data_IF_760186114774
#
_entry.id   IF_760186114774
#
_cell.length_a   1.000
_cell.length_b   1.000
_cell.length_c   1.000
_cell.angle_alpha   90.00
_cell.angle_beta   90.00
_cell.angle_gamma   90.00
#
_symmetry.space_group_name_H-M   'P 1'
#
loop_
_entity.id
_entity.type
_entity.pdbx_description
1 polymer ?
#
# COMPACT_ATOMS: atom_id res chain seq x y z
N UNK A 1 57.61 19.47 17.53
CA UNK A 1 56.56 20.21 15.65
C UNK A 1 56.03 19.11 16.03
N UNK A 2 54.38 18.61 15.78
CA UNK A 2 53.58 18.45 15.56
C UNK A 2 52.57 19.08 14.52
N UNK A 3 52.32 19.13 13.38
CA UNK A 3 52.08 19.60 12.26
C UNK A 3 50.48 19.20 12.18
N UNK A 4 49.50 19.55 12.51
CA UNK A 4 47.96 19.40 12.84
C UNK A 4 47.56 19.41 10.91
N UNK A 5 47.62 18.97 9.97
CA UNK A 5 46.37 18.77 8.86
C UNK A 5 45.11 18.95 9.02
N UNK A 6 44.49 19.85 8.49
CA UNK A 6 43.40 20.45 9.12
C UNK A 6 42.75 19.66 7.54
N UNK A 7 42.17 18.27 7.37
CA UNK A 7 41.37 18.01 5.96
C UNK A 7 40.16 18.89 5.86
N UNK A 8 40.16 19.53 4.93
CA UNK A 8 38.92 20.76 5.09
C UNK A 8 37.86 19.43 4.23
N UNK A 9 36.88 18.60 4.89
CA UNK A 9 35.68 17.93 4.35
C UNK A 9 35.08 19.06 3.21
N UNK A 10 34.85 18.32 1.84
CA UNK A 10 34.00 19.10 1.14
C UNK A 10 32.56 19.35 1.41
N UNK A 11 32.09 19.70 1.99
CA UNK A 11 30.22 19.50 2.11
C UNK A 11 29.80 19.31 0.53
N UNK A 12 29.52 17.93 0.08
CA UNK A 12 29.15 17.76 -0.88
C UNK A 12 27.44 18.23 -0.47
N UNK A 13 27.02 19.58 -1.26
CA UNK A 13 25.83 20.14 -1.49
C UNK A 13 24.68 18.53 -2.20
N UNK A 14 24.21 18.13 -1.65
CA UNK A 14 23.21 17.36 -1.67
C UNK A 14 22.11 18.07 -2.03
N UNK A 15 21.78 18.49 -3.19
CA UNK A 15 20.87 19.14 -3.84
C UNK A 15 19.96 18.87 -3.58
N UNK A 16 18.41 19.06 -3.39
CA UNK A 16 17.10 18.75 -2.74
C UNK A 16 16.46 18.54 -4.19
N UNK A 17 17.26 17.55 -4.71
CA UNK A 17 16.59 17.11 -5.92
C UNK A 17 15.06 16.56 -5.77
N UNK A 18 14.09 17.49 -6.26
CA UNK A 18 12.46 16.83 -6.53
C UNK A 18 12.59 15.82 -7.80
N UNK A 19 11.62 14.54 -7.16
CA UNK A 19 11.40 13.75 -8.55
C UNK A 19 10.12 14.46 -9.13
N UNK A 20 10.28 13.28 -10.79
CA UNK A 20 8.78 13.88 -11.39
C UNK A 20 8.34 12.58 -11.81
N UNK A 21 7.11 12.94 -12.85
CA UNK A 21 6.96 11.45 -13.36
C UNK A 21 7.91 10.45 -14.18
N UNK A 22 8.77 11.10 -14.92
CA UNK A 22 9.83 10.37 -15.56
C UNK A 22 11.36 10.12 -15.17
N UNK A 23 11.14 10.80 -13.71
CA UNK A 23 12.72 9.96 -13.22
C UNK A 23 12.89 8.44 -12.85
N UNK A 24 14.25 7.82 -12.89
CA UNK A 24 14.55 6.97 -12.21
C UNK A 24 14.34 7.09 -10.16
N UNK A 25 13.10 5.96 -10.04
CA UNK A 25 13.19 5.67 -8.72
C UNK A 25 13.90 5.01 -7.96
N UNK A 26 14.99 4.39 -8.77
CA UNK A 26 15.52 3.62 -7.77
C UNK A 26 16.54 4.44 -6.68
N UNK A 27 15.88 5.69 -6.64
CA UNK A 27 16.77 6.49 -5.48
C UNK A 27 15.59 7.24 -4.89
N UNK A 28 14.15 6.98 -4.81
CA UNK A 28 13.37 7.22 -4.05
C UNK A 28 13.06 7.66 -2.75
N UNK A 29 14.06 7.12 -1.99
CA UNK A 29 13.40 7.35 -0.48
C UNK A 29 14.19 8.39 -0.15
N UNK A 30 13.54 8.94 0.68
CA UNK A 30 14.03 10.17 1.42
C UNK A 30 14.91 9.61 3.03
N UNK A 31 13.95 8.99 3.74
CA UNK A 31 14.05 8.90 4.91
C UNK A 31 13.58 7.44 5.07
N UNK A 32 13.77 6.98 5.86
CA UNK A 32 13.25 5.59 7.13
C UNK A 32 13.14 6.17 8.48
N UNK A 33 12.53 5.68 9.27
CA UNK A 33 12.25 6.42 10.90
C UNK A 33 11.55 4.63 11.29
N UNK A 34 12.26 4.44 12.56
CA UNK A 34 11.71 2.98 12.87
C UNK A 34 10.50 3.50 14.35
N UNK A 35 9.68 3.21 14.34
CA UNK A 35 8.67 3.16 15.33
C UNK A 35 8.37 1.48 16.24
N UNK A 36 7.58 1.51 17.32
CA UNK A 36 7.79 0.49 17.80
C UNK A 36 7.04 -0.47 17.32
N UNK A 37 6.01 -0.12 16.39
CA UNK A 37 5.37 -1.47 15.33
C UNK A 37 5.06 -1.34 14.38
N UNK A 38 5.82 -0.48 13.80
CA UNK A 38 5.68 -0.04 12.58
C UNK A 38 7.38 0.89 11.50
N UNK A 39 7.64 0.50 11.12
CA UNK A 39 8.55 1.59 10.06
C UNK A 39 8.18 2.38 9.23
N UNK A 40 8.27 4.08 9.06
CA UNK A 40 7.49 4.72 8.72
C UNK A 40 8.60 5.05 7.19
N UNK A 41 8.82 4.79 6.32
CA UNK A 41 9.19 4.92 5.33
C UNK A 41 8.94 6.38 4.45
N UNK A 42 9.77 7.68 4.03
CA UNK A 42 9.05 8.52 3.69
C UNK A 42 9.98 8.38 2.23
N UNK A 43 8.84 8.81 1.31
CA UNK A 43 9.74 9.21 -0.22
C UNK A 43 10.42 9.88 -0.38
N UNK A 44 11.07 10.46 -1.20
CA UNK A 44 11.75 12.01 -1.86
C UNK A 44 10.38 12.99 -2.51
N UNK A 45 10.49 14.22 -2.02
CA UNK A 45 9.50 15.03 -3.05
C UNK A 45 9.05 14.54 -4.62
N UNK A 46 7.76 14.36 -4.90
CA UNK A 46 7.54 14.19 -6.13
C UNK A 46 6.56 15.23 -6.58
N UNK A 47 6.51 15.59 -7.63
CA UNK A 47 6.14 16.11 -8.68
C UNK A 47 5.02 15.39 -9.37
N UNK A 48 3.92 15.90 -8.77
CA UNK A 48 2.82 14.39 -9.54
C UNK A 48 2.45 15.01 -10.87
N UNK A 49 2.09 13.78 -11.55
CA UNK A 49 1.26 14.70 -13.38
C UNK A 49 -0.09 15.59 -12.59
N UNK A 50 -0.41 16.39 -12.71
CA UNK A 50 -1.46 17.35 -12.91
C UNK A 50 -2.32 17.58 -13.67
N UNK A 51 -3.35 17.58 -13.92
CA UNK A 51 -4.92 17.30 -15.17
C UNK A 51 -5.64 17.73 -14.23
N UNK A 52 -5.44 18.94 -14.51
CA UNK A 52 -6.53 19.94 -13.74
C UNK A 52 -7.70 19.95 -14.83
N UNK A 53 -9.15 19.75 -14.14
CA UNK A 53 -10.32 19.74 -14.73
C UNK A 53 -10.62 21.36 -14.60
N UNK A 54 -12.02 21.82 -15.24
CA UNK A 54 -12.63 22.77 -15.37
C UNK A 54 -12.28 23.87 -14.46
N UNK A 55 -11.60 24.71 -14.14
CA UNK A 55 -11.58 25.58 -12.89
C UNK A 55 -10.28 25.77 -11.77
N UNK A 56 -9.97 24.42 -12.40
CA UNK A 56 -8.85 24.07 -11.69
C UNK A 56 -7.66 24.48 -11.90
N UNK A 57 -6.96 26.04 -11.48
CA UNK A 57 -5.89 26.64 -11.60
C UNK A 57 -4.77 26.38 -10.84
N UNK A 58 -4.01 25.28 -10.72
CA UNK A 58 -2.68 24.82 -9.72
C UNK A 58 -1.54 25.46 -10.49
N UNK A 59 -0.56 26.47 -9.69
CA UNK A 59 0.69 26.97 -9.82
C UNK A 59 1.60 25.99 -9.75
N UNK A 60 1.76 25.30 -8.27
CA UNK A 60 2.62 24.21 -8.27
C UNK A 60 1.62 23.12 -7.11
N UNK A 61 2.18 21.36 -7.50
CA UNK A 61 2.28 20.45 -6.49
C UNK A 61 3.01 19.56 -6.14
N UNK A 62 3.58 19.43 -4.83
CA UNK A 62 4.68 18.86 -4.69
C UNK A 62 3.87 17.61 -3.96
N UNK A 63 4.41 16.37 -3.32
CA UNK A 63 4.00 15.57 -2.45
C UNK A 63 5.19 14.74 -1.91
N UNK A 64 4.60 13.80 -1.07
CA UNK A 64 5.66 12.64 -0.33
C UNK A 64 5.15 11.71 -0.31
N UNK A 65 5.31 10.30 -0.53
CA UNK A 65 4.28 9.45 -0.39
C UNK A 65 5.16 8.83 1.27
N UNK A 66 4.34 8.61 2.78
CA UNK A 66 4.57 8.46 3.52
C UNK A 66 4.29 6.49 3.65
N UNK A 67 5.08 5.69 3.33
CA UNK A 67 4.51 4.26 3.66
C UNK A 67 4.47 4.24 5.04
N UNK A 68 3.64 2.91 5.47
CA UNK A 68 3.93 2.37 6.79
C UNK A 68 3.68 1.18 6.96
N UNK A 69 5.08 0.55 7.10
CA UNK A 69 5.59 -0.74 6.93
C UNK A 69 5.27 -1.56 7.79
N UNK A 70 4.09 -2.35 8.42
CA UNK A 70 4.65 -2.91 10.03
C UNK A 70 5.38 -3.91 10.08
N UNK A 71 5.83 -3.96 11.58
CA UNK A 71 6.70 -4.64 12.15
C UNK A 71 5.47 -6.12 12.78
N UNK A 72 5.85 -6.95 11.98
CA UNK A 72 4.80 -7.90 11.94
C UNK A 72 3.28 -8.04 12.11
N UNK A 73 2.47 -9.11 12.52
CA UNK A 73 0.73 -8.94 12.69
C UNK A 73 0.40 -7.88 13.53
N UNK A 74 1.16 -6.61 13.57
CA UNK A 74 0.64 -5.64 14.94
C UNK A 74 -0.29 -4.55 13.74
N UNK A 75 -1.52 -4.50 14.57
CA UNK A 75 -1.70 -2.88 13.94
C UNK A 75 -0.95 -1.80 14.07
N UNK A 76 -0.90 -1.05 12.63
CA UNK A 76 -0.31 -0.46 11.92
C UNK A 76 -1.15 0.79 11.55
N UNK A 77 -1.09 2.06 11.15
CA UNK A 77 -1.71 3.29 11.42
C UNK A 77 -1.69 3.05 9.34
N UNK A 78 -2.79 3.82 8.84
CA UNK A 78 -2.56 3.50 7.30
C UNK A 78 -1.72 4.33 6.99
N UNK A 79 -1.18 4.43 5.98
CA UNK A 79 -0.18 4.65 4.67
C UNK A 79 -0.94 6.28 4.43
N UNK A 80 -0.18 7.58 3.93
CA UNK A 80 -0.88 8.39 3.64
C UNK A 80 -0.01 9.48 2.22
N UNK A 81 -0.58 10.11 2.29
CA UNK A 81 0.39 11.10 1.08
C UNK A 81 0.32 12.40 1.79
N UNK A 82 1.51 13.07 1.73
CA UNK A 82 1.36 14.15 2.14
C UNK A 82 1.34 15.16 1.08
N UNK A 83 0.98 16.35 0.88
CA UNK A 83 0.89 17.31 -0.06
C UNK A 83 0.98 18.67 0.21
N UNK A 84 1.64 19.51 -0.38
CA UNK A 84 1.73 20.53 -0.48
C UNK A 84 1.14 21.29 -2.40
N UNK A 85 0.25 22.07 -2.13
CA UNK A 85 -0.26 22.73 -3.21
C UNK A 85 -0.57 23.48 -3.00
N UNK A 86 -0.34 24.91 -4.55
CA UNK A 86 0.08 25.87 -4.36
C UNK A 86 -1.25 26.32 -5.86
N UNK A 87 -2.06 27.47 -5.19
CA UNK A 87 -3.61 27.65 -6.43
C UNK A 87 -3.51 29.13 -6.40
N UNK A 88 -4.07 29.82 -7.34
CA UNK A 88 -4.48 31.17 -7.35
C UNK A 88 -5.37 31.26 -6.09
N UNK A 89 -5.66 32.51 -5.20
CA UNK A 89 -6.30 32.72 -4.07
C UNK A 89 -7.28 33.07 -4.96
N UNK A 90 -7.96 33.72 -6.32
CA UNK A 90 -9.19 33.55 -7.01
C UNK A 90 -9.95 32.34 -6.77
N UNK A 91 -9.40 31.29 -6.41
CA UNK A 91 -10.22 29.97 -6.35
C UNK A 91 -10.60 29.86 -4.86
N UNK A 92 -11.83 28.96 -4.48
CA UNK A 92 -11.98 28.69 -3.25
C UNK A 92 -11.12 27.65 -3.02
N UNK A 93 -10.66 27.27 -1.31
CA UNK A 93 -9.99 26.23 -0.74
C UNK A 93 -10.58 24.96 -1.24
N UNK A 94 -9.32 24.30 -1.18
CA UNK A 94 -9.94 22.58 -1.79
C UNK A 94 -10.48 21.93 -0.49
N UNK A 95 -11.27 21.36 -0.52
CA UNK A 95 -11.76 20.77 0.63
C UNK A 95 -11.74 19.11 0.91
N UNK A 96 -11.94 18.06 -0.31
CA UNK A 96 -11.95 16.70 -0.05
C UNK A 96 -10.82 16.14 -1.26
N UNK A 97 -10.59 15.26 -1.26
CA UNK A 97 -9.86 14.06 -2.17
C UNK A 97 -10.73 13.40 -2.46
N UNK A 98 -10.65 12.34 -3.68
CA UNK A 98 -11.16 11.26 -3.54
C UNK A 98 -9.57 10.12 -4.54
N UNK A 99 -9.65 8.62 -4.01
CA UNK A 99 -8.27 8.00 -4.34
C UNK A 99 -8.94 7.14 -5.12
N UNK A 100 -8.24 6.70 -6.45
CA UNK A 100 -8.44 5.74 -7.27
C UNK A 100 -10.13 5.42 -8.00
N UNK A 101 -10.99 6.46 -8.20
CA UNK A 101 -12.18 6.68 -8.47
C UNK A 101 -13.33 6.26 -7.55
N UNK A 102 -12.97 5.84 -6.23
CA UNK A 102 -13.94 5.98 -5.26
C UNK A 102 -14.48 7.48 -5.38
N UNK A 103 -15.81 7.17 -5.45
CA UNK A 103 -16.57 8.22 -4.92
C UNK A 103 -16.62 8.67 -3.24
N UNK A 104 -16.03 8.60 -2.52
CA UNK A 104 -15.76 8.36 -0.92
C UNK A 104 -14.88 9.90 -0.83
N UNK A 105 -15.78 11.03 -0.72
CA UNK A 105 -15.36 12.23 -0.12
C UNK A 105 -13.90 11.92 1.10
N UNK A 106 -12.86 12.97 1.09
CA UNK A 106 -12.29 12.60 2.28
C UNK A 106 -12.12 13.70 2.24
N UNK A 107 -12.25 14.40 3.62
CA UNK A 107 -11.87 15.55 3.86
C UNK A 107 -10.61 16.12 4.05
N UNK A 108 -10.16 17.33 3.67
CA UNK A 108 -8.99 17.59 3.62
C UNK A 108 -8.67 18.11 5.27
N UNK A 109 -7.24 17.61 5.90
CA UNK A 109 -7.21 18.31 6.81
C UNK A 109 -5.98 18.79 6.92
N UNK A 110 -5.63 20.35 7.06
CA UNK A 110 -4.50 21.16 6.86
C UNK A 110 -3.37 20.80 7.74
N UNK A 111 -2.34 20.08 7.52
CA UNK A 111 -1.12 19.58 8.60
C UNK A 111 -0.65 20.68 9.30
N UNK A 112 -0.19 21.91 8.66
CA UNK A 112 0.50 22.74 8.40
C UNK A 112 -0.73 24.54 8.22
N UNK A 113 -0.39 25.60 8.46
CA UNK A 113 -1.04 26.65 8.49
C UNK A 113 -1.12 27.06 7.06
N UNK A 114 -1.97 27.14 5.99
CA UNK A 114 -2.07 27.48 4.44
C UNK A 114 -1.49 29.16 4.85
N UNK A 115 -0.69 29.04 3.35
CA UNK A 115 -0.16 30.35 3.41
C UNK A 115 -0.13 31.45 2.39
N UNK A 116 -0.45 32.69 2.17
CA UNK A 116 -0.53 33.05 1.05
C UNK A 116 0.90 33.98 0.90
N UNK A 117 1.25 33.79 -0.47
CA UNK A 117 1.94 35.16 -1.44
C UNK A 117 1.11 36.10 -2.19
N UNK A 118 0.99 37.66 -2.14
CA UNK A 118 0.65 38.63 -3.34
C UNK A 118 1.55 39.05 -3.56
N UNK A 119 1.88 39.45 -4.97
CA UNK A 119 2.59 40.17 -5.71
C UNK A 119 1.37 41.02 -6.16
N UNK A 120 1.09 41.13 -8.11
CA UNK A 120 0.38 41.76 -8.50
C UNK A 120 -1.06 40.55 -8.68
N UNK A 121 -0.74 38.92 -8.63
CA UNK A 121 -1.20 37.95 -8.47
C UNK A 121 -1.34 37.44 -6.96
N UNK A 122 -2.61 36.94 -6.32
CA UNK A 122 -2.40 36.00 -4.74
C UNK A 122 -2.66 34.92 -5.69
N UNK A 123 -1.40 33.95 -4.66
CA UNK A 123 -1.51 32.48 -4.45
C UNK A 123 -1.71 31.92 -2.94
N UNK A 124 -2.19 30.97 -3.04
CA UNK A 124 -2.45 30.30 -1.20
C UNK A 124 -1.95 29.26 -1.80
N UNK A 125 -1.18 28.25 -0.64
CA UNK A 125 -0.21 27.04 -0.53
C UNK A 125 -1.52 26.67 0.12
N UNK A 126 -1.51 25.22 0.86
CA UNK A 126 -2.26 24.57 1.53
C UNK A 126 -1.40 23.26 1.39
N UNK A 127 -1.12 22.68 2.91
CA UNK A 127 -0.57 21.48 3.22
C UNK A 127 -1.30 20.40 3.67
N UNK A 128 -1.90 19.31 3.14
CA UNK A 128 -2.91 18.49 4.06
C UNK A 128 -2.36 16.63 3.43
N UNK A 129 -3.13 15.75 4.27
CA UNK A 129 -2.60 14.63 3.88
C UNK A 129 -3.87 13.89 3.33
N UNK A 130 -3.27 12.78 2.99
CA UNK A 130 -4.51 11.83 1.79
C UNK A 130 -4.65 10.78 2.66
N UNK A 131 -4.79 10.45 3.33
CA UNK A 131 -4.62 8.31 3.95
C UNK A 131 -4.96 7.62 2.70
N UNK A 132 -4.33 6.59 2.53
CA UNK A 132 -4.46 5.62 1.62
C UNK A 132 -4.34 4.58 2.45
N UNK A 133 -5.89 3.39 2.03
CA UNK A 133 -5.83 2.48 2.43
C UNK A 133 -4.79 1.09 2.11
N UNK A 134 -4.36 0.30 2.60
CA UNK A 134 -3.75 -0.66 2.55
C UNK A 134 -3.96 -1.27 0.91
N UNK A 135 -5.32 -1.08 0.74
CA UNK A 135 -5.60 -1.90 -0.53
C UNK A 135 -5.28 -0.82 -1.67
N UNK A 136 -5.15 0.55 -1.25
CA UNK A 136 -4.85 1.71 -2.48
C UNK A 136 -3.79 1.34 -2.67
N UNK A 137 -2.63 1.06 -1.74
CA UNK A 137 -1.14 1.07 -1.87
C UNK A 137 -0.59 -0.20 -2.32
N UNK A 138 -1.24 -1.19 -2.16
CA UNK A 138 -1.26 -2.51 -3.21
C UNK A 138 -1.19 -2.36 -4.10
N UNK A 139 -2.68 -1.63 -5.02
CA UNK A 139 -2.87 -1.30 -6.60
C UNK A 139 -1.94 -0.81 -6.83
N UNK A 140 -1.43 0.83 -6.41
CA UNK A 140 -0.28 1.38 -6.80
C UNK A 140 1.02 0.99 -6.82
N UNK A 141 1.11 -0.22 -6.52
CA UNK A 141 2.49 -0.54 -7.08
C UNK A 141 2.44 -1.54 -8.49
N UNK A 142 1.13 -1.34 -8.98
CA UNK A 142 1.09 -1.88 -10.14
C UNK A 142 0.60 -1.18 -11.05
N UNK A 143 -0.46 -0.28 -10.59
CA UNK A 143 -0.91 1.01 -11.87
C UNK A 143 -0.80 2.14 -11.28
N UNK A 144 -0.83 3.32 -11.90
CA UNK A 144 -0.29 4.64 -11.55
C UNK A 144 -1.91 4.83 -10.41
N UNK A 145 -1.60 5.47 -9.37
CA UNK A 145 -2.17 5.82 -8.33
C UNK A 145 -2.87 7.07 -8.77
N UNK A 146 -4.27 7.33 -8.89
CA UNK A 146 -4.88 8.31 -9.06
C UNK A 146 -5.22 9.04 -8.18
N UNK A 147 -5.48 10.32 -7.56
CA UNK A 147 -6.51 10.87 -6.65
C UNK A 147 -6.73 12.22 -7.31
N UNK A 148 -8.03 12.48 -6.68
CA UNK A 148 -9.02 14.22 -7.20
C UNK A 148 -8.76 15.09 -5.87
N UNK A 149 -8.42 15.97 -5.88
CA UNK A 149 -8.55 17.00 -4.95
C UNK A 149 -9.57 17.99 -5.54
N UNK A 150 -10.10 18.29 -4.83
CA UNK A 150 -11.76 18.74 -5.15
C UNK A 150 -12.25 20.41 -4.18
N UNK A 151 -12.54 21.66 -5.16
CA UNK A 151 -13.19 22.01 -3.84
C UNK A 151 -14.78 22.23 -4.38
N UNK A 152 -15.46 21.00 -4.93
CA UNK A 152 -16.70 20.98 -5.46
C UNK A 152 -16.69 20.18 -6.27
N UNK A 153 -17.68 19.16 -6.78
CA UNK A 153 -17.65 17.81 -7.81
C UNK A 153 -17.54 18.26 -8.90
N UNK A 154 -17.49 19.57 -9.58
CA UNK A 154 -17.30 20.38 -10.93
C UNK A 154 -16.08 21.03 -11.04
N UNK A 155 -15.22 20.56 -10.24
CA UNK A 155 -13.87 22.00 -9.75
C UNK A 155 -12.90 20.64 -9.08
N UNK A 156 -12.21 20.08 -9.52
CA UNK A 156 -11.45 19.61 -9.10
C UNK A 156 -9.73 19.32 -9.99
N UNK A 157 -8.91 19.16 -9.55
CA UNK A 157 -7.60 18.60 -9.95
C UNK A 157 -7.89 17.13 -10.17
N UNK A 158 -6.88 16.20 -10.75
CA UNK A 158 -6.84 15.04 -10.65
C UNK A 158 -5.14 14.96 -10.74
N UNK A 159 -4.54 14.03 -10.07
CA UNK A 159 -3.15 13.87 -9.46
C UNK A 159 -2.63 12.40 -9.92
N UNK A 160 -1.58 12.22 -10.05
CA UNK A 160 -1.39 10.85 -10.83
C UNK A 160 0.27 10.81 -10.58
N UNK A 161 0.24 9.73 -9.36
CA UNK A 161 1.63 9.29 -8.88
C UNK A 161 2.18 7.81 -10.01
N UNK A 162 3.06 7.99 -10.52
CA UNK A 162 3.55 6.42 -11.28
C UNK A 162 3.88 5.32 -9.92
N UNK A 163 3.36 4.42 -10.65
CA UNK A 163 3.25 3.37 -10.03
C UNK A 163 5.02 3.10 -9.57
N UNK A 164 5.80 3.11 -10.67
CA UNK A 164 7.16 2.46 -9.80
C UNK A 164 7.74 3.67 -8.99
N UNK A 165 7.11 4.95 -8.11
CA UNK A 165 7.82 5.99 -7.50
C UNK A 165 6.62 4.73 -5.92
N UNK A 166 5.91 4.36 -6.36
CA UNK A 166 5.29 4.47 -4.78
C UNK A 166 5.73 2.28 -4.52
N UNK A 167 6.04 1.53 -6.16
CA UNK A 167 6.89 0.40 -5.80
C UNK A 167 8.44 0.41 -5.03
N UNK A 168 8.82 1.49 -5.52
CA UNK A 168 10.21 1.70 -5.01
C UNK A 168 10.17 1.98 -3.52
N UNK A 169 9.42 2.47 -3.07
CA UNK A 169 8.52 2.64 -1.35
C UNK A 169 8.58 1.60 -0.89
N UNK A 170 7.57 0.91 -1.30
CA UNK A 170 6.87 -0.17 -0.63
C UNK A 170 8.07 -1.61 -0.92
N UNK A 171 8.32 -1.97 -1.74
CA UNK A 171 9.74 -2.71 -1.97
C UNK A 171 10.59 -2.54 -0.50
N UNK A 172 11.44 -1.16 -0.41
CA UNK A 172 11.96 -0.98 1.01
C UNK A 172 11.40 -1.08 1.96
N UNK A 173 10.56 -0.59 2.45
CA UNK A 173 9.84 -0.67 3.48
C UNK A 173 9.67 -2.45 3.86
N UNK A 174 9.15 -2.59 3.04
CA UNK A 174 8.92 -4.32 3.11
C UNK A 174 10.52 -5.05 3.55
N UNK A 175 11.57 -4.84 2.30
CA UNK A 175 12.88 -5.11 3.11
C UNK A 175 13.38 -5.01 4.37
N UNK A 176 12.94 -3.81 4.54
CA UNK A 176 13.61 -3.22 5.92
C UNK A 176 12.70 -3.83 7.18
N UNK A 177 11.41 -4.08 7.12
CA UNK A 177 10.75 -4.61 8.12
C UNK A 177 10.69 -6.02 8.41
N UNK A 178 11.12 -6.81 7.09
CA UNK A 178 11.33 -8.02 7.13
C UNK A 178 12.88 -8.55 7.55
N UNK A 179 14.55 -7.27 7.51
CA UNK A 179 15.01 -7.34 8.18
C UNK A 179 15.74 -7.62 9.84
N UNK A 180 14.26 -6.81 9.93
CA UNK A 180 14.66 -6.30 11.28
C UNK A 180 13.65 -7.02 12.30
N UNK A 181 12.50 -8.14 11.81
CA UNK A 181 12.78 -9.52 12.29
C UNK A 181 13.64 -10.66 12.78
N UNK A 182 14.64 -10.52 11.78
CA UNK A 182 15.91 -11.41 11.77
C UNK A 182 16.53 -10.93 12.34
N UNK A 183 16.85 -10.02 12.88
CA UNK A 183 17.93 -9.71 13.82
C UNK A 183 17.73 -9.61 15.34
N UNK A 184 16.94 -10.47 16.18
CA UNK A 184 16.33 -10.06 17.11
C UNK A 184 17.84 -10.97 17.71
N UNK A 185 18.21 -10.77 18.52
CA UNK A 185 19.95 -11.30 19.31
C UNK A 185 18.55 -12.72 20.55
N UNK A 186 19.23 -14.13 19.75
CA UNK A 186 19.20 -15.11 20.29
C UNK A 186 19.93 -14.69 21.67
N UNK A 187 18.83 -14.73 22.95
CA UNK A 187 19.52 -14.71 24.29
C UNK A 187 20.13 -15.96 24.32
N UNK A 188 21.62 -16.29 24.22
CA UNK A 188 22.37 -17.28 24.20
C UNK A 188 22.47 -17.92 25.89
N UNK A 189 21.12 -19.12 25.70
CA UNK A 189 21.38 -19.53 27.20
C UNK A 189 22.16 -20.61 27.77
N UNK A 190 22.77 -20.15 28.66
CA UNK A 190 23.72 -21.23 29.28
C UNK A 190 22.97 -22.38 29.55
N UNK A 191 23.39 -23.65 29.00
CA UNK A 191 23.73 -24.74 29.58
C UNK A 191 24.48 -24.72 30.96
N UNK A 192 23.34 -25.01 32.15
CA UNK A 192 24.31 -25.12 33.70
C UNK A 192 23.94 -26.36 34.12
N UNK A 193 24.61 -27.33 34.42
CA UNK A 193 24.43 -28.62 34.76
C UNK A 193 23.64 -28.82 35.85
N UNK A 194 22.52 -29.51 36.30
CA UNK A 194 22.02 -29.86 38.01
C UNK A 194 23.03 -30.41 38.35
N UNK A 195 23.11 -29.85 39.58
CA UNK A 195 24.08 -30.23 41.02
C UNK A 195 22.89 -31.03 41.99
N UNK A 196 23.33 -32.09 42.17
CA UNK A 196 22.46 -32.80 42.80
C UNK A 196 22.55 -32.38 44.57
N UNK A 197 20.93 -32.00 45.17
CA UNK A 197 21.48 -32.24 46.82
C UNK A 197 20.25 -33.27 47.08
N UNK A 198 20.19 -33.87 48.04
CA UNK A 198 19.04 -34.59 48.62
C UNK A 198 18.41 -34.29 50.25
N UNK A 199 17.56 -34.98 50.48
CA UNK A 199 17.26 -35.43 51.52
C UNK A 199 15.91 -34.24 52.40
N UNK A 200 15.47 -34.84 52.76
CA UNK A 200 13.60 -33.88 53.72
C UNK A 200 12.27 -33.86 53.62
N UNK A 201 12.36 -35.58 54.20
CA UNK A 201 11.03 -36.50 54.21
C UNK A 201 10.25 -35.82 55.08
N UNK A 202 8.92 -35.86 54.73
CA UNK A 202 7.32 -35.29 55.80
C UNK A 202 5.82 -35.53 54.71
N UNK A 203 5.60 -36.70 55.29
CA UNK A 203 4.28 -37.62 54.66
C UNK A 203 3.24 -36.49 54.69
N UNK A 204 1.84 -37.32 54.10
CA UNK A 204 0.79 -37.51 54.46
C UNK A 204 -0.40 -37.15 52.84
N UNK A 205 -0.68 -38.29 52.69
CA UNK A 205 -2.64 -38.74 52.15
C UNK A 205 -2.92 -37.00 51.52
N UNK A 206 -4.00 -37.13 50.90
CA UNK A 206 -5.24 -38.31 50.71
C UNK A 206 -5.74 -38.05 48.86
N UNK A 207 -6.65 -39.37 48.70
CA UNK A 207 -6.47 -39.79 47.56
C UNK A 207 -7.84 -38.88 46.78
N UNK A 208 -8.18 -39.37 45.11
CA UNK A 208 -9.55 -39.01 44.92
C UNK A 208 -10.34 -38.53 44.74
N UNK A 209 -11.41 -37.69 43.64
CA UNK A 209 -11.83 -38.31 42.74
C UNK A 209 -12.70 -37.30 41.48
N UNK A 210 -12.89 -37.29 40.43
CA UNK A 210 -13.26 -35.96 39.20
C UNK A 210 -14.49 -35.85 39.24
N UNK A 211 -14.64 -33.96 39.42
CA UNK A 211 -15.79 -33.69 38.56
C UNK A 211 -15.45 -33.56 36.98
N UNK A 212 -16.21 -33.57 36.00
CA UNK A 212 -16.81 -33.41 34.74
C UNK A 212 -17.21 -32.07 35.04
N UNK A 213 -16.51 -31.07 33.87
CA UNK A 213 -17.99 -29.76 33.51
C UNK A 213 -17.07 -29.18 32.46
N UNK A 214 -17.54 -29.77 31.38
CA UNK A 214 -17.66 -29.12 30.19
C UNK A 214 -18.14 -27.66 30.17
N UNK A 215 -17.56 -26.43 30.42
CA UNK A 215 -17.87 -25.63 29.19
C UNK A 215 -16.56 -24.75 28.32
N UNK A 216 -16.91 -25.40 26.65
CA UNK A 216 -16.61 -24.66 25.41
C UNK A 216 -16.36 -22.95 25.56
N UNK A 217 -15.83 -22.28 25.98
CA UNK A 217 -16.06 -20.71 25.43
C UNK A 217 -15.06 -21.09 23.62
N UNK A 218 -15.79 -21.40 22.52
CA UNK A 218 -15.01 -21.24 21.29
C UNK A 218 -15.73 -19.99 20.95
N UNK A 219 -14.90 -18.83 20.85
CA UNK A 219 -15.14 -18.06 20.69
C UNK A 219 -15.00 -17.89 19.09
N UNK A 220 -15.81 -18.08 18.40
CA UNK A 220 -15.45 -18.46 16.74
C UNK A 220 -15.18 -17.04 16.30
N UNK A 221 -13.95 -17.04 15.95
CA UNK A 221 -13.43 -16.13 14.79
C UNK A 221 -14.33 -16.54 13.59
N UNK A 222 -15.05 -15.30 13.14
CA UNK A 222 -15.49 -14.94 12.38
C UNK A 222 -14.92 -14.77 11.07
N UNK A 223 -14.14 -16.01 10.53
CA UNK A 223 -14.03 -16.22 8.93
C UNK A 223 -14.62 -15.48 8.32
N UNK A 224 -14.69 -14.32 7.34
CA UNK A 224 -15.47 -13.74 6.39
C UNK A 224 -14.97 -14.44 5.66
N UNK A 225 -15.68 -16.07 5.57
CA UNK A 225 -15.66 -16.35 3.81
C UNK A 225 -15.89 -15.76 2.62
N UNK A 226 -15.23 -15.52 2.11
CA UNK A 226 -15.57 -14.41 0.91
C UNK A 226 -16.16 -15.51 0.25
N UNK A 227 -17.30 -15.52 0.31
CA UNK A 227 -18.42 -16.13 -0.66
C UNK A 227 -17.76 -16.54 -2.09
N UNK A 228 -17.00 -16.71 -3.17
CA UNK A 228 -16.79 -17.09 -4.30
C UNK A 228 -17.43 -16.54 -5.26
N UNK A 229 -18.12 -15.69 -6.15
CA UNK A 229 -18.83 -15.65 -6.63
C UNK A 229 -18.85 -17.04 -7.77
N UNK A 230 -19.94 -16.84 -8.47
CA UNK A 230 -19.74 -18.61 -9.06
C UNK A 230 -18.99 -17.78 -10.53
N UNK A 231 -18.94 -16.36 -11.08
CA UNK A 231 -18.24 -16.25 -12.05
C UNK A 231 -16.83 -16.77 -12.14
N UNK A 232 -16.17 -16.52 -10.47
CA UNK A 232 -14.84 -16.92 -10.20
C UNK A 232 -14.25 -18.32 -10.13
N UNK A 233 -15.34 -18.87 -8.98
CA UNK A 233 -15.32 -20.35 -9.36
C UNK A 233 -15.07 -21.24 -10.14
N UNK A 234 -16.30 -20.73 -11.74
CA UNK A 234 -16.41 -21.44 -12.74
C UNK A 234 -15.43 -20.91 -13.66
N UNK A 235 -14.87 -20.10 -13.36
CA UNK A 235 -13.39 -19.04 -14.45
C UNK A 235 -12.67 -20.05 -14.25
N UNK A 236 -12.31 -19.79 -13.02
CA UNK A 236 -10.91 -21.38 -12.20
C UNK A 236 -10.99 -22.94 -12.64
N UNK A 237 -12.44 -22.99 -12.33
CA UNK A 237 -12.31 -24.41 -12.98
C UNK A 237 -12.41 -24.55 -14.15
N UNK A 238 -12.54 -24.01 -15.48
CA UNK A 238 -12.41 -23.90 -17.19
C UNK A 238 -11.12 -23.61 -16.81
N UNK A 239 -10.21 -22.81 -16.60
CA UNK A 239 -9.01 -22.47 -16.63
C UNK A 239 -7.88 -23.75 -16.64
N UNK A 240 -8.13 -24.79 -15.42
CA UNK A 240 -7.53 -25.57 -15.18
C UNK A 240 -7.71 -26.67 -16.11
N UNK A 241 -8.70 -27.29 -16.60
CA UNK A 241 -9.05 -27.69 -17.65
C UNK A 241 -8.15 -27.54 -18.93
N UNK A 242 -7.51 -26.63 -19.05
CA UNK A 242 -6.83 -25.94 -20.08
C UNK A 242 -5.69 -26.56 -19.99
N UNK A 243 -4.67 -26.83 -21.54
CA UNK A 243 -3.06 -27.18 -20.96
C UNK A 243 -2.43 -26.04 -21.40
N UNK A 244 -1.14 -26.31 -20.90
CA UNK A 244 -0.37 -25.16 -20.40
C UNK A 244 0.27 -24.08 -21.42
N UNK A 245 0.21 -24.36 -23.15
CA UNK A 245 -0.31 -23.27 -23.98
C UNK A 245 -1.52 -22.99 -23.95
N UNK A 246 -2.71 -23.25 -23.51
CA UNK A 246 -3.82 -22.73 -23.65
C UNK A 246 -4.21 -21.43 -22.63
N UNK A 247 -3.66 -21.85 -21.40
CA UNK A 247 -3.36 -21.24 -20.05
C UNK A 247 -2.68 -20.01 -20.38
N UNK A 248 -1.73 -20.01 -21.07
CA UNK A 248 -0.97 -18.58 -21.25
C UNK A 248 -1.69 -17.39 -21.92
N UNK A 249 -2.18 -18.28 -23.30
CA UNK A 249 -3.18 -17.36 -24.57
C UNK A 249 -4.44 -17.31 -23.39
N UNK A 250 -5.19 -17.67 -22.53
CA UNK A 250 -6.47 -17.17 -22.01
C UNK A 250 -5.94 -16.34 -20.66
N UNK A 251 -4.64 -16.31 -20.06
CA UNK A 251 -4.12 -15.60 -19.13
C UNK A 251 -3.78 -13.76 -19.58
N UNK A 252 -3.40 -14.33 -21.18
CA UNK A 252 -2.96 -12.94 -22.19
C UNK A 252 -4.12 -12.51 -21.98
N UNK A 253 -5.61 -13.31 -22.77
CA UNK A 253 -6.82 -12.66 -23.16
C UNK A 253 -7.47 -12.31 -22.12
N UNK A 254 -7.27 -12.63 -20.95
CA UNK A 254 -8.00 -12.32 -19.94
C UNK A 254 -7.48 -10.52 -19.27
N UNK A 255 -6.03 -10.66 -18.99
CA UNK A 255 -5.63 -9.26 -19.37
C UNK A 255 -5.95 -8.34 -19.97
N UNK A 256 -6.01 -8.92 -21.48
CA UNK A 256 -6.14 -7.48 -22.90
C UNK A 256 -7.39 -7.43 -22.69
N UNK A 257 -8.81 -7.75 -21.83
CA UNK A 257 -9.56 -7.42 -21.82
C UNK A 257 -10.75 -7.63 -20.28
N UNK A 258 -9.69 -7.18 -19.06
CA UNK A 258 -9.86 -6.64 -18.01
C UNK A 258 -10.72 -5.82 -17.58
N UNK A 259 -10.78 -4.88 -18.37
CA UNK A 259 -11.40 -3.42 -18.25
C UNK A 259 -12.80 -3.21 -19.22
N UNK A 260 -12.79 -4.27 -20.42
CA UNK A 260 -14.05 -4.45 -21.18
C UNK A 260 -15.33 -4.62 -20.95
N UNK A 261 -16.73 -3.60 -20.74
CA UNK A 261 -17.63 -4.09 -20.64
C UNK A 261 -18.69 -4.97 -21.54
N UNK A 262 -17.78 -5.40 -22.69
CA UNK A 262 -18.37 -6.62 -23.55
C UNK A 262 -17.11 -7.50 -24.20
N UNK A 263 -17.07 -8.18 -23.63
CA UNK A 263 -15.73 -9.36 -24.26
C UNK A 263 -16.14 -9.64 -25.60
N UNK A 264 -16.08 -9.59 -26.70
CA UNK A 264 -16.31 -11.10 -27.60
C UNK A 264 -15.77 -12.64 -27.49
N UNK A 265 -17.05 -13.03 -27.88
CA UNK A 265 -17.08 -14.64 -27.72
C UNK A 265 -15.70 -15.02 -28.01
N UNK A 266 -15.10 -16.18 -27.43
CA UNK A 266 -13.65 -16.48 -27.81
C UNK A 266 -13.73 -17.63 -28.49
N UNK A 267 -13.14 -17.33 -29.88
CA UNK A 267 -12.91 -18.63 -30.79
C UNK A 267 -11.55 -19.85 -30.04
N UNK A 268 -12.17 -20.94 -30.50
CA UNK A 268 -11.43 -22.08 -29.77
C UNK A 268 -12.34 -23.19 -29.17
N UNK A 269 -11.41 -24.20 -28.39
CA UNK A 269 -11.64 -25.45 -27.70
C UNK A 269 -13.34 -25.39 -26.50
N UNK A 270 -13.92 -25.68 -26.51
CA UNK A 270 -14.95 -25.62 -25.47
C UNK A 270 -14.69 -24.87 -24.30
N UNK A 271 -13.33 -25.48 -23.69
CA UNK A 271 -12.63 -24.64 -22.40
C UNK A 271 -12.35 -23.25 -22.39
N UNK A 272 -11.81 -23.29 -23.29
CA UNK A 272 -11.20 -21.43 -23.77
C UNK A 272 -12.97 -21.03 -24.13
N UNK A 273 -13.55 -21.66 -24.71
CA UNK A 273 -15.46 -20.57 -24.66
C UNK A 273 -15.73 -20.26 -23.42
N UNK A 274 -15.89 -21.57 -22.67
CA UNK A 274 -16.36 -21.16 -21.30
C UNK A 274 -15.62 -20.71 -20.34
N UNK A 275 -14.34 -20.62 -20.58
CA UNK A 275 -13.37 -19.71 -19.38
C UNK A 275 -13.58 -18.07 -20.05
N UNK A 276 -14.07 -17.57 -21.37
CA UNK A 276 -13.94 -16.95 -21.69
C UNK A 276 -15.92 -16.16 -21.87
N UNK A 277 -16.55 -17.29 -21.55
CA UNK A 277 -18.30 -17.20 -20.82
C UNK A 277 -18.59 -16.68 -19.46
N UNK A 278 -17.78 -17.23 -18.47
CA UNK A 278 -17.78 -17.01 -17.11
C UNK A 278 -16.92 -16.04 -17.00
N UNK A 279 -15.99 -15.14 -17.36
CA UNK A 279 -14.82 -13.99 -17.60
C UNK A 279 -15.87 -13.28 -17.61
N UNK A 280 -16.42 -13.18 -18.70
CA UNK A 280 -17.45 -12.08 -19.07
C UNK A 280 -18.83 -11.68 -18.29
N UNK A 281 -19.12 -12.80 -17.32
CA UNK A 281 -19.99 -12.80 -15.75
C UNK A 281 -19.82 -12.06 -15.05
N UNK A 282 -18.58 -12.29 -14.79
CA UNK A 282 -17.52 -11.60 -14.24
C UNK A 282 -17.63 -10.05 -14.05
N UNK A 283 -18.12 -9.30 -12.55
CA UNK A 283 -18.16 -7.64 -13.12
C UNK A 283 -16.37 -7.65 -12.70
N UNK A 284 -16.41 -6.55 -13.05
CA UNK A 284 -14.83 -5.75 -12.82
C UNK A 284 -13.87 -6.18 -11.59
N UNK A 285 -14.55 -6.17 -10.33
CA UNK A 285 -13.88 -6.61 -9.28
C UNK A 285 -13.43 -7.80 -9.27
N UNK A 286 -14.61 -8.89 -9.54
CA UNK A 286 -14.29 -10.01 -10.10
C UNK A 286 -13.64 -10.43 -10.71
N UNK A 287 -12.96 -9.81 -12.11
CA UNK A 287 -12.25 -9.80 -13.00
C UNK A 287 -10.63 -9.85 -12.72
N UNK A 288 -11.18 -8.79 -11.66
CA UNK A 288 -9.55 -8.05 -11.32
C UNK A 288 -8.99 -9.48 -10.41
N UNK A 289 -10.13 -10.33 -9.60
CA UNK A 289 -9.28 -11.64 -8.65
C UNK A 289 -9.66 -12.21 -9.57
N UNK A 290 -9.98 -13.02 -10.90
CA UNK A 290 -9.43 -14.22 -11.30
C UNK A 290 -8.42 -13.57 -11.84
N UNK A 291 -7.78 -12.55 -12.56
CA UNK A 291 -6.85 -12.28 -13.14
C UNK A 291 -5.28 -12.91 -12.33
N UNK A 292 -5.84 -12.11 -11.05
CA UNK A 292 -4.69 -12.15 -10.03
C UNK A 292 -4.74 -13.55 -9.30
N UNK A 293 -5.38 -14.64 -9.61
CA UNK A 293 -5.16 -16.13 -9.40
C UNK A 293 -4.30 -16.89 -10.12
N UNK A 294 -5.30 -16.24 -11.84
CA UNK A 294 -3.88 -16.75 -13.47
C UNK A 294 -2.68 -16.61 -13.47
N UNK A 295 -2.36 -15.89 -12.57
CA UNK A 295 -0.94 -15.19 -12.36
C UNK A 295 0.14 -15.88 -11.25
N UNK A 296 -0.70 -16.78 -10.12
CA UNK A 296 -0.03 -17.43 -8.83
C UNK A 296 0.01 -18.52 -9.72
#
# INVERSE_FOLDING_TARGET
>A
MKRIICASFPLLLVGCTTLDANSDFSDAIDSIEEKQNYTLVVGKSLTPIANPQRGGQLVKSSLELNYVAPLKDIVAPDSFISMEMTYFKTYDEYKFATVDGDSTKIPLVNYAAPSETCSDICTQTQYFNIPLSNQDVEQATLEDLSFDVAVSDNDKINFVIPAGYIEAIVERGNAYSQASISSSPMVATSTTTPMTITAGAGAASVAAVPVVVAATDTTVVSETVVEESKPQEMTQYWFEQLNDTQKESMTQWAVENRKTASINAVSGSQEEQMFGYWFNKANEQERKNIIIRLLD
#
